data_IF_678083797629
#
_entry.id   IF_678083797629
#
_cell.length_a   1.000
_cell.length_b   1.000
_cell.length_c   1.000
_cell.angle_alpha   90.00
_cell.angle_beta   90.00
_cell.angle_gamma   90.00
#
_symmetry.space_group_name_H-M   'P 1'
#
loop_
_entity.id
_entity.type
_entity.pdbx_description
1 polymer ?
#
# COMPACT_ATOMS: atom_id res chain seq x y z
N UNK A 1 -7.34 18.95 -2.77
CA UNK A 1 -7.74 18.48 -4.32
C UNK A 1 -6.69 18.04 -4.92
N UNK A 2 -6.18 16.95 -5.20
CA UNK A 2 -4.69 16.66 -5.72
C UNK A 2 -5.01 16.95 -7.56
N UNK A 3 -4.01 17.51 -7.81
CA UNK A 3 -4.10 18.24 -9.66
C UNK A 3 -4.15 16.87 -10.22
N UNK A 4 -4.79 16.37 -11.18
CA UNK A 4 -5.09 15.15 -12.39
C UNK A 4 -3.78 15.06 -12.67
N UNK A 5 -2.79 14.47 -12.11
CA UNK A 5 -1.80 14.05 -13.23
C UNK A 5 -1.83 13.15 -14.25
N UNK A 6 -1.69 14.16 -15.45
CA UNK A 6 -1.70 14.08 -16.71
C UNK A 6 -0.75 12.94 -16.70
N UNK A 7 -1.24 11.52 -16.55
CA UNK A 7 -0.39 10.27 -16.81
C UNK A 7 -0.36 9.87 -18.39
N UNK A 8 0.38 9.92 -19.24
CA UNK A 8 0.91 10.00 -20.59
C UNK A 8 -0.15 8.95 -20.84
N UNK A 9 -0.32 8.44 -22.45
CA UNK A 9 -1.33 7.50 -22.96
C UNK A 9 -0.16 6.56 -22.97
N UNK A 10 -0.83 5.33 -22.49
CA UNK A 10 0.00 4.05 -22.47
C UNK A 10 0.26 3.40 -23.33
N UNK A 11 1.86 2.76 -23.45
CA UNK A 11 2.01 1.93 -24.62
C UNK A 11 1.43 1.01 -24.69
N UNK A 12 0.99 -0.29 -25.43
CA UNK A 12 0.51 -1.35 -26.02
C UNK A 12 1.38 -2.73 -25.09
N UNK A 13 2.61 -2.18 -24.41
CA UNK A 13 3.35 -3.22 -23.40
C UNK A 13 2.89 -2.99 -21.94
N UNK A 14 1.89 -1.73 -21.83
CA UNK A 14 1.20 -1.09 -20.21
C UNK A 14 0.11 -2.14 -20.17
N UNK A 15 -0.57 -2.51 -21.31
CA UNK A 15 -2.21 -2.81 -21.50
C UNK A 15 -2.18 -4.29 -20.85
N UNK A 16 -1.12 -5.11 -20.61
CA UNK A 16 -1.33 -6.56 -20.58
C UNK A 16 -0.42 -6.34 -18.97
N UNK A 17 0.24 -6.10 -18.53
CA UNK A 17 1.09 -5.73 -17.15
C UNK A 17 0.75 -5.01 -16.07
N UNK A 18 0.25 -6.01 -14.93
CA UNK A 18 0.42 -4.76 -13.35
C UNK A 18 1.42 -4.43 -13.12
N UNK A 19 1.69 -3.00 -13.06
CA UNK A 19 2.42 -2.37 -12.48
C UNK A 19 2.30 -1.79 -11.18
N UNK A 20 2.82 -2.84 -10.10
CA UNK A 20 2.53 -2.51 -8.38
C UNK A 20 3.65 -1.32 -8.25
N UNK A 21 3.31 -0.21 -7.62
CA UNK A 21 4.14 0.96 -7.06
C UNK A 21 4.04 0.79 -5.75
N UNK A 22 5.03 0.55 -4.92
CA UNK A 22 5.02 0.92 -3.81
C UNK A 22 4.72 2.00 -2.96
N UNK A 23 3.84 2.82 -2.00
CA UNK A 23 4.35 4.06 -1.62
C UNK A 23 4.28 4.29 -0.51
N UNK A 24 4.11 2.83 0.66
CA UNK A 24 4.86 3.12 2.28
C UNK A 24 5.30 1.51 2.20
N UNK A 25 6.24 1.89 3.14
CA UNK A 25 7.08 0.55 3.42
C UNK A 25 7.50 0.75 5.03
N UNK A 26 6.88 0.34 5.73
CA UNK A 26 6.80 0.55 7.30
C UNK A 26 8.14 -0.36 7.53
N UNK A 27 8.70 -0.92 7.13
CA UNK A 27 10.33 -1.96 7.42
C UNK A 27 11.19 -0.92 7.74
N UNK A 28 12.11 -1.20 8.73
CA UNK A 28 13.15 -0.53 9.29
C UNK A 28 14.30 0.25 7.84
N UNK A 29 14.57 0.93 7.44
CA UNK A 29 15.84 1.15 6.56
C UNK A 29 16.55 -0.32 6.24
N UNK A 30 16.96 -0.82 5.18
CA UNK A 30 17.98 -1.70 4.97
C UNK A 30 17.74 -3.05 5.50
N UNK A 31 16.29 -3.18 5.77
CA UNK A 31 15.61 -4.56 6.70
C UNK A 31 14.94 -4.86 5.17
N UNK A 32 15.41 -6.34 4.82
CA UNK A 32 14.75 -7.32 3.69
C UNK A 32 14.12 -8.94 4.30
N UNK A 33 14.04 -8.18 5.33
CA UNK A 33 13.16 -9.33 6.35
C UNK A 33 11.77 -9.10 5.86
N UNK A 34 10.91 -10.24 6.10
CA UNK A 34 9.26 -10.38 6.29
C UNK A 34 8.97 -10.17 7.39
N UNK A 35 9.10 -8.56 7.75
CA UNK A 35 8.18 -7.54 8.85
C UNK A 35 7.90 -6.26 8.44
N UNK A 36 6.85 -6.02 8.73
CA UNK A 36 6.21 -4.72 8.72
C UNK A 36 4.98 -5.29 7.79
N UNK A 37 4.44 -3.84 7.14
CA UNK A 37 3.71 -3.96 6.33
C UNK A 37 4.52 -2.36 4.83
N UNK A 38 3.99 -3.30 4.16
CA UNK A 38 4.24 -2.55 2.36
C UNK A 38 2.81 -2.68 1.48
N UNK A 39 2.12 -1.46 1.34
CA UNK A 39 1.56 -0.90 0.71
C UNK A 39 1.73 -0.47 -0.71
N UNK A 40 0.53 -0.70 -1.84
CA UNK A 40 1.35 -1.07 -3.06
C UNK A 40 -0.02 -0.53 -3.67
N UNK A 41 0.02 0.65 -5.03
CA UNK A 41 -0.77 0.31 -5.64
C UNK A 41 -0.59 0.13 -7.46
N UNK A 42 -1.72 -0.63 -7.96
CA UNK A 42 -1.46 -0.74 -9.17
C UNK A 42 -1.48 0.38 -10.20
N UNK A 43 -0.80 1.11 -10.88
CA UNK A 43 -0.94 2.02 -11.89
C UNK A 43 -1.36 2.00 -12.55
N UNK A 44 -1.43 0.94 -13.34
CA UNK A 44 -2.19 0.58 -14.46
C UNK A 44 -3.82 0.86 -14.39
N UNK A 45 -4.02 0.20 -12.79
CA UNK A 45 -5.54 0.66 -12.48
C UNK A 45 -6.08 1.63 -11.68
N UNK A 46 -7.41 2.09 -12.43
CA UNK A 46 -7.89 3.21 -11.74
C UNK A 46 -8.94 3.11 -10.76
N UNK A 47 -8.88 2.01 -9.92
CA UNK A 47 -9.69 1.22 -8.61
C UNK A 47 -9.47 2.14 -7.72
N UNK A 48 -8.81 2.71 -7.68
CA UNK A 48 -8.00 3.16 -5.92
C UNK A 48 -8.01 2.12 -4.81
N UNK A 49 -7.68 1.11 -5.33
CA UNK A 49 -7.60 0.29 -4.34
C UNK A 49 -5.92 0.19 -4.07
N UNK A 50 -5.84 0.05 -2.35
CA UNK A 50 -4.68 -0.04 -1.92
C UNK A 50 -3.97 -1.45 -1.88
N UNK A 51 -3.26 -2.00 -2.09
CA UNK A 51 -2.70 -3.40 -1.83
C UNK A 51 -1.99 -4.22 -0.58
N UNK A 52 -2.21 -4.26 -0.03
CA UNK A 52 -1.33 -4.88 1.29
C UNK A 52 -0.66 -6.71 1.78
N UNK A 53 0.48 -6.14 1.39
CA UNK A 53 1.18 -6.79 1.92
C UNK A 53 1.87 -6.92 3.39
N UNK A 54 1.26 -7.99 4.64
CA UNK A 54 1.96 -7.85 5.60
C UNK A 54 3.05 -9.07 5.59
N UNK A 55 3.96 -8.57 6.54
CA UNK A 55 5.05 -9.48 6.76
C UNK A 55 5.54 -10.27 5.46
N UNK A 56 5.68 -9.15 4.57
CA UNK A 56 6.00 -10.31 2.67
C UNK A 56 5.07 -11.45 2.72
N UNK A 57 4.10 -11.26 3.05
CA UNK A 57 3.23 -12.46 2.51
C UNK A 57 2.92 -12.33 1.56
N UNK A 58 2.85 -12.50 0.29
CA UNK A 58 2.50 -12.03 -0.59
C UNK A 58 1.05 -13.61 -1.25
N UNK A 59 1.43 -14.58 -0.15
CA UNK A 59 0.30 -15.63 -1.09
C UNK A 59 -1.35 -15.22 0.08
N UNK A 60 -0.99 -14.28 0.67
CA UNK A 60 -2.26 -13.96 1.60
C UNK A 60 -2.58 -12.29 1.68
N UNK A 61 -2.24 -12.02 0.17
CA UNK A 61 -2.81 -10.63 -0.40
C UNK A 61 -3.81 -9.89 0.16
N UNK A 62 -3.90 -8.79 0.90
CA UNK A 62 -5.16 -8.27 1.89
C UNK A 62 -5.14 -6.93 0.69
N UNK A 63 -6.50 -6.14 1.31
CA UNK A 63 -6.61 -4.73 0.59
C UNK A 63 -6.87 -3.66 1.95
N UNK A 64 -6.55 -2.57 2.08
CA UNK A 64 -6.92 -1.60 2.50
C UNK A 64 -8.06 -0.96 2.80
N UNK A 65 -9.27 -1.46 3.14
CA UNK A 65 -10.26 -0.18 3.12
C UNK A 65 -10.33 0.95 3.98
N UNK A 66 -10.98 2.08 3.62
CA UNK A 66 -10.96 3.61 4.05
C UNK A 66 -9.33 3.55 4.25
N UNK A 67 -8.83 3.56 3.14
CA UNK A 67 -7.36 3.97 3.55
C UNK A 67 -6.52 5.44 3.74
N UNK A 68 -7.91 6.58 3.53
CA UNK A 68 -6.92 7.77 3.89
C UNK A 68 -7.54 7.62 5.66
N UNK A 69 -8.20 7.06 6.48
CA UNK A 69 -8.25 6.98 7.82
C UNK A 69 -6.78 6.11 8.30
N UNK A 70 -6.82 5.04 7.79
CA UNK A 70 -5.53 4.13 8.03
C UNK A 70 -4.35 5.06 7.79
N UNK A 71 -3.92 5.18 7.16
CA UNK A 71 -2.80 6.43 6.91
C UNK A 71 -2.86 7.46 7.63
N UNK A 72 -3.80 8.28 7.60
CA UNK A 72 -3.69 9.52 8.73
C UNK A 72 -3.74 8.66 10.29
N UNK A 73 -3.95 7.89 10.58
CA UNK A 73 -3.63 7.42 12.16
C UNK A 73 -2.24 6.96 12.11
N UNK A 74 -1.81 6.07 11.08
CA UNK A 74 -0.17 5.67 11.06
C UNK A 74 0.60 6.87 11.64
N UNK A 75 0.15 7.96 10.24
CA UNK A 75 1.49 9.22 9.79
C UNK A 75 1.04 9.75 11.58
N UNK A 76 -0.29 9.74 11.95
CA UNK A 76 -0.37 10.53 13.70
C UNK A 76 0.98 8.87 14.92
N UNK A 77 0.84 8.21 14.35
CA UNK A 77 1.69 7.34 14.89
C UNK A 77 2.56 7.08 15.47
N UNK A 78 3.58 7.43 13.86
CA UNK A 78 4.87 7.51 13.77
C UNK A 78 5.34 8.63 14.18
N UNK A 79 4.37 10.23 13.76
CA UNK A 79 4.56 11.60 13.94
C UNK A 79 5.13 11.79 15.85
N UNK A 80 4.11 11.48 16.25
CA UNK A 80 4.01 11.25 17.88
C UNK A 80 5.19 10.35 18.22
N UNK A 81 5.88 9.55 17.63
CA UNK A 81 6.76 8.61 18.03
C UNK A 81 6.25 7.73 19.43
N UNK A 82 4.92 6.79 18.76
CA UNK A 82 4.67 5.70 19.63
C UNK A 82 5.21 5.06 20.00
N UNK A 83 5.31 4.10 20.79
CA UNK A 83 6.26 2.84 20.92
C UNK A 83 5.50 1.65 20.24
N UNK A 84 6.29 0.59 19.58
CA UNK A 84 5.74 -0.42 18.57
C UNK A 84 5.11 0.05 17.87
N UNK A 85 4.62 -1.43 16.57
CA UNK A 85 4.23 -1.59 15.31
C UNK A 85 2.99 -0.57 15.39
N UNK A 86 2.49 -0.01 14.43
CA UNK A 86 1.48 0.23 13.98
C UNK A 86 0.38 -1.15 13.53
N UNK A 87 -0.77 -1.30 14.19
CA UNK A 87 -1.08 -2.15 13.84
C UNK A 87 -2.21 -2.09 12.26
N UNK A 88 -2.50 -2.48 11.38
CA UNK A 88 -3.22 -2.26 10.33
C UNK A 88 -4.35 -2.97 10.61
N UNK A 89 -4.44 -3.74 11.44
CA UNK A 89 -5.60 -5.10 11.27
C UNK A 89 -7.18 -4.73 10.51
N UNK A 90 -7.30 -3.49 11.92
CA UNK A 90 -8.56 -2.58 11.57
C UNK A 90 -8.95 -2.22 10.05
N UNK A 91 -8.18 -1.94 9.55
CA UNK A 91 -8.47 -1.55 7.93
C UNK A 91 -7.95 -2.65 6.65
N UNK A 92 -7.57 -4.10 7.26
CA UNK A 92 -7.01 -4.48 6.60
C UNK A 92 -7.83 -5.88 6.40
N UNK A 93 -8.15 -6.37 5.17
CA UNK A 93 -9.07 -7.43 5.06
C UNK A 93 -8.58 -8.42 3.64
N UNK A 94 -8.90 -9.43 3.40
CA UNK A 94 -8.14 -10.65 2.41
C UNK A 94 -8.78 -10.05 1.23
N UNK A 95 -8.28 -9.80 -0.09
CA UNK A 95 -8.34 -9.55 -1.20
C UNK A 95 -9.06 -10.86 -1.96
N UNK A 96 -9.90 -10.56 -2.44
CA UNK A 96 -11.06 -11.71 -2.85
C UNK A 96 -10.87 -11.18 -4.42
N UNK A 97 -10.15 -11.38 -4.64
CA UNK A 97 -9.80 -10.70 -6.53
C UNK A 97 -11.21 -12.05 -7.47
#
# INVERSE_FOLDING_TARGET
>A
MFPDCLVPAKSEYDKNHYMFRCFLDTRPANVFAPTGDQFFVISTRRDQVVYHVHEGDFANLRVLHDPVDAIDRYSAHTLRNLPGEFDFSSWSEPYRG
#
